data_IF_558273702177
#
_entry.id   IF_558273702177
#
_cell.length_a   1.000
_cell.length_b   1.000
_cell.length_c   1.000
_cell.angle_alpha   90.00
_cell.angle_beta   90.00
_cell.angle_gamma   90.00
#
_symmetry.space_group_name_H-M   'P 1'
#
loop_
_entity.id
_entity.type
_entity.pdbx_description
1 polymer ?
#
# COMPACT_ATOMS: atom_id res chain seq x y z
N UNK A 1 23.12 19.79 14.08
CA UNK A 1 23.26 19.54 15.74
C UNK A 1 21.89 18.32 15.42
N UNK A 2 21.96 17.14 16.14
CA UNK A 2 20.87 16.03 16.16
C UNK A 2 20.36 15.95 17.54
N UNK A 3 19.05 15.83 17.63
CA UNK A 3 18.02 15.36 19.28
C UNK A 3 19.18 14.23 19.41
N UNK A 4 18.74 14.28 20.74
CA UNK A 4 19.52 12.99 21.37
C UNK A 4 18.46 11.69 21.17
N UNK A 5 18.94 10.35 20.49
CA UNK A 5 18.58 9.60 19.98
C UNK A 5 17.09 9.53 21.44
N UNK A 6 17.47 9.42 22.72
CA UNK A 6 16.52 8.67 23.79
C UNK A 6 14.97 10.25 23.59
N UNK A 7 15.56 11.21 23.39
CA UNK A 7 13.97 12.20 22.89
C UNK A 7 13.17 11.74 21.69
N UNK A 8 13.76 10.66 20.72
CA UNK A 8 13.03 10.26 19.53
C UNK A 8 12.27 8.67 19.51
N UNK A 9 10.80 8.73 19.34
CA UNK A 9 9.89 7.72 19.59
C UNK A 9 9.87 7.63 17.99
N UNK A 10 9.76 6.49 17.64
CA UNK A 10 9.13 6.14 16.11
C UNK A 10 8.52 5.06 16.37
N UNK A 11 7.06 5.37 15.81
CA UNK A 11 6.23 4.09 16.06
C UNK A 11 5.65 4.22 14.24
N UNK A 12 5.62 2.70 13.65
CA UNK A 12 5.51 2.59 12.76
C UNK A 12 4.22 1.88 12.76
N UNK A 13 3.12 2.34 11.46
CA UNK A 13 1.69 1.78 11.32
C UNK A 13 1.39 1.36 9.85
N UNK A 14 1.41 0.09 9.24
CA UNK A 14 1.44 0.09 8.42
C UNK A 14 -0.78 0.10 8.03
N UNK A 15 -0.95 1.48 7.51
CA UNK A 15 -2.33 1.20 7.25
C UNK A 15 -2.73 0.93 6.28
N UNK A 16 -2.39 0.17 4.96
CA UNK A 16 -2.78 -0.36 4.33
C UNK A 16 -3.15 -1.76 4.35
N UNK A 17 -2.45 -2.37 5.48
CA UNK A 17 -2.80 -4.11 6.12
C UNK A 17 -3.43 -3.57 7.28
N UNK A 18 -3.63 -2.28 7.95
CA UNK A 18 -4.54 -2.32 8.96
C UNK A 18 -6.20 -1.71 8.85
N UNK A 19 -6.19 -1.04 7.60
CA UNK A 19 -6.90 -0.24 7.18
C UNK A 19 -7.92 -0.92 5.92
N UNK A 20 -7.49 -2.32 5.44
CA UNK A 20 -7.71 -3.13 4.62
C UNK A 20 -9.43 -3.37 4.25
N UNK A 21 -10.14 -2.84 3.45
CA UNK A 21 -11.44 -3.27 3.29
C UNK A 21 -12.42 -1.79 3.61
N UNK A 22 -11.76 -0.72 3.91
CA UNK A 22 -12.81 -0.05 4.40
C UNK A 22 -12.91 0.60 6.30
N UNK A 23 -12.18 -0.57 6.72
CA UNK A 23 -11.74 -0.42 8.71
C UNK A 23 -11.67 0.82 8.74
N UNK A 24 -11.22 1.59 8.43
CA UNK A 24 -10.69 2.89 9.04
C UNK A 24 -10.72 3.38 10.43
N UNK A 25 -12.08 2.54 11.23
CA UNK A 25 -12.16 2.57 12.80
C UNK A 25 -10.76 2.00 13.35
N UNK A 26 -9.69 1.17 12.30
CA UNK A 26 -9.00 0.67 13.30
C UNK A 26 -7.64 1.53 13.30
N UNK A 27 -7.75 2.36 12.62
CA UNK A 27 -6.64 3.88 13.06
C UNK A 27 -6.76 4.29 14.69
N UNK A 28 -7.51 3.62 15.57
CA UNK A 28 -7.32 3.54 16.70
C UNK A 28 -6.48 2.58 17.66
N UNK A 29 -5.90 1.82 16.82
CA UNK A 29 -4.83 0.73 16.65
C UNK A 29 -3.51 1.44 17.15
N UNK A 30 -3.48 2.30 16.00
CA UNK A 30 -2.27 3.63 16.28
C UNK A 30 -2.31 4.67 17.69
N UNK A 31 -3.78 5.13 17.96
CA UNK A 31 -4.17 6.22 18.60
C UNK A 31 -3.77 5.42 20.11
N UNK A 32 -4.11 3.89 20.13
CA UNK A 32 -3.95 3.34 20.97
C UNK A 32 -2.47 3.20 21.84
N UNK A 33 -1.17 3.01 20.75
CA UNK A 33 0.21 2.99 20.86
C UNK A 33 0.66 4.55 21.23
N UNK A 34 0.23 5.35 20.84
CA UNK A 34 0.90 6.60 21.04
C UNK A 34 0.18 7.28 22.32
N UNK A 35 -1.19 6.72 22.77
CA UNK A 35 -1.84 7.25 24.11
C UNK A 35 -0.86 7.90 25.06
N UNK A 36 0.15 6.88 25.74
CA UNK A 36 0.64 7.14 26.70
C UNK A 36 1.54 7.74 26.56
N UNK A 37 2.41 8.15 25.34
CA UNK A 37 3.27 9.52 24.65
C UNK A 37 2.46 11.17 24.95
N UNK A 38 1.22 10.55 24.51
CA UNK A 38 0.32 11.47 24.00
C UNK A 38 -0.21 11.89 25.50
N UNK A 39 -0.60 11.41 26.87
CA UNK A 39 -0.79 11.76 27.80
C UNK A 39 0.68 12.47 28.81
N UNK A 40 1.70 12.10 28.28
CA UNK A 40 2.79 12.45 28.84
C UNK A 40 3.68 13.77 28.30
N UNK A 41 2.98 14.08 26.83
CA UNK A 41 3.83 15.36 26.03
C UNK A 41 2.81 16.94 26.46
N UNK A 42 1.64 16.46 27.20
CA UNK A 42 0.61 17.62 27.64
C UNK A 42 0.18 18.74 26.73
N UNK A 43 -0.44 20.15 27.20
CA UNK A 43 -0.63 20.81 26.10
C UNK A 43 0.12 22.57 26.86
N UNK A 44 0.36 23.43 25.70
CA UNK A 44 0.30 24.47 26.91
C UNK A 44 -0.54 25.12 27.42
N UNK A 45 -0.64 26.00 28.77
CA UNK A 45 -1.90 26.33 28.82
C UNK A 45 -1.32 27.83 30.02
N UNK A 46 -1.57 28.98 29.86
CA UNK A 46 -1.26 29.91 30.57
C UNK A 46 -2.89 30.97 31.33
N UNK A 47 -2.62 31.19 32.05
CA UNK A 47 -3.70 32.36 32.88
C UNK A 47 -3.30 33.23 31.96
N UNK A 48 -4.70 33.89 31.67
CA UNK A 48 -4.31 35.25 31.12
C UNK A 48 -4.41 36.25 32.07
N UNK A 49 -5.40 36.54 32.96
CA UNK A 49 -5.41 36.95 34.29
C UNK A 49 -4.37 37.24 35.03
N UNK A 50 -3.73 36.52 35.25
CA UNK A 50 -2.02 36.37 36.44
C UNK A 50 -0.85 36.27 35.25
N UNK A 51 -0.95 36.04 33.60
CA UNK A 51 -0.24 36.03 33.11
C UNK A 51 1.13 34.39 33.15
N UNK A 52 0.29 33.70 34.33
CA UNK A 52 1.00 32.14 34.92
C UNK A 52 0.94 31.46 33.90
N UNK A 53 1.94 30.18 33.52
CA UNK A 53 1.93 29.24 32.61
C UNK A 53 1.71 28.09 33.55
N UNK A 54 0.34 27.92 33.60
CA UNK A 54 -0.24 26.40 34.27
C UNK A 54 0.31 25.03 33.78
N UNK A 55 1.03 25.02 32.27
CA UNK A 55 1.25 23.65 31.62
C UNK A 55 1.65 23.98 30.17
N UNK A 56 3.52 23.62 30.72
CA UNK A 56 4.24 23.40 29.24
C UNK A 56 4.09 21.95 28.52
N UNK A 57 3.42 22.19 27.21
CA UNK A 57 3.82 20.94 25.71
C UNK A 57 5.22 20.99 26.20
N UNK A 58 5.71 19.31 26.12
CA UNK A 58 6.57 18.88 26.87
C UNK A 58 7.04 17.97 25.22
N UNK A 59 6.58 17.59 24.26
CA UNK A 59 6.59 16.82 22.81
C UNK A 59 5.84 17.58 21.84
N UNK A 60 6.56 17.12 20.71
CA UNK A 60 5.38 17.37 19.54
C UNK A 60 5.25 16.00 18.68
N UNK A 61 4.11 15.92 18.01
CA UNK A 61 4.21 14.51 16.77
C UNK A 61 4.59 14.78 15.17
N UNK A 62 5.06 14.04 14.87
CA UNK A 62 5.37 14.40 13.20
C UNK A 62 4.67 13.25 12.85
N UNK A 63 3.75 13.40 11.96
CA UNK A 63 3.04 12.31 11.12
C UNK A 63 3.75 12.74 9.98
N UNK A 64 4.20 11.35 9.51
CA UNK A 64 4.68 11.17 7.90
C UNK A 64 3.25 9.97 7.55
N UNK A 65 3.06 10.62 5.70
CA UNK A 65 3.11 9.42 5.55
C UNK A 65 3.16 9.24 3.87
N UNK A 66 3.63 8.64 3.27
CA UNK A 66 4.24 8.23 2.29
C UNK A 66 3.61 8.39 0.92
N UNK A 67 2.15 7.91 1.41
CA UNK A 67 1.00 7.65 -0.02
C UNK A 67 0.46 8.78 -0.10
N UNK A 68 -0.38 9.59 1.36
CA UNK A 68 -1.16 10.96 0.90
C UNK A 68 -1.08 11.49 2.19
N UNK A 69 -1.35 12.91 1.78
CA UNK A 69 -1.68 14.06 2.82
C UNK A 69 -3.06 13.97 3.95
N UNK A 70 -3.81 13.10 3.30
CA UNK A 70 -5.15 13.42 3.70
C UNK A 70 -5.03 12.28 4.97
N UNK A 71 -4.25 10.93 4.92
CA UNK A 71 -3.92 9.71 5.80
C UNK A 71 -3.30 10.71 7.09
N UNK A 72 -2.17 11.71 6.79
CA UNK A 72 -1.67 12.49 8.07
C UNK A 72 -2.84 13.68 8.40
N UNK A 73 -3.55 13.97 7.68
CA UNK A 73 -4.38 15.43 8.53
C UNK A 73 -5.63 14.26 9.28
N UNK A 74 -5.75 13.01 8.94
CA UNK A 74 -7.14 12.43 9.61
C UNK A 74 -6.53 12.29 11.04
N UNK A 75 -5.21 11.22 10.93
CA UNK A 75 -4.10 10.97 12.10
C UNK A 75 -4.24 12.24 12.95
N UNK A 76 -3.81 13.34 12.73
CA UNK A 76 -3.62 14.42 13.25
C UNK A 76 -5.09 15.02 13.74
N UNK A 77 -6.25 14.86 13.51
CA UNK A 77 -7.58 15.55 13.46
C UNK A 77 -7.57 14.54 15.04
N UNK A 78 -7.74 13.07 14.78
CA UNK A 78 -8.21 12.31 16.06
C UNK A 78 -7.27 12.43 17.42
N UNK A 79 -5.61 13.10 17.22
CA UNK A 79 -4.73 13.27 17.99
C UNK A 79 -5.37 14.43 18.93
N UNK A 80 -5.87 15.70 17.96
CA UNK A 80 -6.42 16.72 18.51
C UNK A 80 -7.37 16.82 19.51
N UNK A 81 -8.72 16.35 18.37
CA UNK A 81 -9.72 15.91 19.41
C UNK A 81 -9.88 15.45 20.67
N UNK A 82 -8.38 14.19 20.85
CA UNK A 82 -8.09 13.79 22.06
C UNK A 82 -7.15 14.38 22.94
N UNK A 83 -6.75 15.30 22.92
CA UNK A 83 -5.86 16.36 23.49
C UNK A 83 -6.89 17.37 24.12
N UNK A 84 -8.13 18.10 23.22
CA UNK A 84 -9.13 18.67 23.33
C UNK A 84 -10.15 18.85 24.44
N UNK A 85 -10.27 17.04 24.43
CA UNK A 85 -11.00 16.46 25.09
C UNK A 85 -10.21 16.19 26.57
N UNK A 86 -9.11 15.92 26.84
CA UNK A 86 -8.66 15.76 27.68
C UNK A 86 -8.23 17.24 28.70
N UNK A 87 -7.97 18.15 27.79
CA UNK A 87 -8.32 20.05 28.31
C UNK A 87 -9.75 20.06 28.80
N UNK A 88 -10.51 19.94 28.02
CA UNK A 88 -11.96 20.49 28.63
C UNK A 88 -12.26 19.88 29.95
N UNK A 89 -12.08 18.49 30.11
CA UNK A 89 -11.87 18.10 30.83
C UNK A 89 -11.41 17.73 32.43
N UNK A 90 -9.85 18.23 32.28
CA UNK A 90 -9.46 18.84 33.41
C UNK A 90 -9.64 19.90 33.90
N UNK A 91 -9.97 21.06 32.78
CA UNK A 91 -9.97 22.19 33.65
C UNK A 91 -11.87 22.75 33.68
N UNK A 92 -12.69 21.49 33.58
CA UNK A 92 -14.01 21.82 33.65
C UNK A 92 -14.73 22.85 32.54
N UNK A 93 -14.06 22.73 32.05
CA UNK A 93 -14.40 24.03 30.66
C UNK A 93 -15.98 23.85 30.37
N UNK A 94 -16.64 22.63 30.07
CA UNK A 94 -18.04 21.85 29.41
C UNK A 94 -18.25 21.18 30.20
N UNK A 95 -18.99 21.05 30.57
CA UNK A 95 -20.65 20.47 30.86
C UNK A 95 -20.62 18.92 30.24
N UNK A 96 -20.36 17.57 30.90
CA UNK A 96 -20.00 16.72 30.26
C UNK A 96 -20.83 16.28 28.86
N UNK A 97 -22.50 16.76 29.06
CA UNK A 97 -23.45 16.84 28.20
C UNK A 97 -23.00 17.37 26.54
N UNK A 98 -21.89 18.49 26.79
CA UNK A 98 -21.61 20.07 25.57
C UNK A 98 -20.88 19.18 25.04
N UNK A 99 -19.53 18.08 26.00
CA UNK A 99 -18.19 17.53 25.35
C UNK A 99 -18.62 17.21 23.85
N UNK A 100 -19.18 16.09 23.73
CA UNK A 100 -19.24 15.73 22.49
C UNK A 100 -19.66 16.55 21.06
N UNK A 101 -21.02 18.59 21.35
CA UNK A 101 -20.87 18.77 20.44
C UNK A 101 -19.65 19.74 20.14
N UNK A 102 -18.84 20.26 21.23
CA UNK A 102 -17.70 21.09 21.04
C UNK A 102 -16.68 19.99 20.13
N UNK A 103 -16.43 18.52 20.72
CA UNK A 103 -15.24 18.13 20.16
C UNK A 103 -15.89 17.85 18.34
N UNK A 104 -17.17 17.52 17.72
CA UNK A 104 -17.54 17.56 17.02
C UNK A 104 -17.50 19.09 15.94
N UNK A 105 -17.22 20.28 16.57
CA UNK A 105 -17.00 21.40 16.10
C UNK A 105 -15.64 21.13 15.96
N UNK A 106 -14.85 20.67 16.55
CA UNK A 106 -13.06 20.45 16.36
C UNK A 106 -13.21 19.65 14.95
N UNK A 107 -14.05 18.37 15.12
CA UNK A 107 -13.70 17.67 13.66
C UNK A 107 -14.25 17.99 12.35
N UNK A 108 -14.70 19.52 12.44
CA UNK A 108 -15.26 20.33 11.40
C UNK A 108 -14.15 21.35 11.26
N UNK A 109 -13.39 21.82 12.22
CA UNK A 109 -12.59 22.92 11.94
C UNK A 109 -11.04 21.94 11.34
N UNK A 110 -10.87 20.64 11.65
CA UNK A 110 -10.06 19.44 10.83
C UNK A 110 -10.55 19.23 9.51
N UNK A 111 -12.06 19.28 8.84
CA UNK A 111 -11.87 18.75 7.83
C UNK A 111 -12.37 20.39 6.87
N UNK A 112 -11.97 21.54 7.24
CA UNK A 112 -11.66 22.72 6.65
C UNK A 112 -10.20 23.34 6.61
N UNK A 113 -9.48 22.31 7.20
CA UNK A 113 -8.20 22.23 7.31
C UNK A 113 -7.66 22.11 6.02
N UNK A 114 -8.32 20.09 6.42
CA UNK A 114 -7.52 19.44 5.35
C UNK A 114 -8.17 20.17 3.79
N UNK A 115 -9.23 20.55 3.84
CA UNK A 115 -10.26 21.20 2.95
C UNK A 115 -8.95 22.19 2.07
N UNK A 116 -8.67 23.11 3.28
CA UNK A 116 -7.35 24.26 2.67
C UNK A 116 -5.85 24.25 2.59
N UNK A 117 -5.76 22.58 2.86
CA UNK A 117 -4.09 22.16 2.64
C UNK A 117 -4.45 21.38 0.94
N UNK A 118 -5.55 20.67 0.79
CA UNK A 118 -6.03 20.35 -0.44
C UNK A 118 -6.18 21.36 -1.56
N UNK A 119 -6.79 22.32 -1.00
CA UNK A 119 -6.91 23.45 -2.00
C UNK A 119 -5.40 24.00 -2.45
N UNK A 120 -4.18 24.17 -1.95
CA UNK A 120 -2.90 24.52 -2.06
C UNK A 120 -1.95 23.81 -2.53
N UNK A 121 -2.17 22.08 -2.30
CA UNK A 121 -2.10 21.60 -3.16
C UNK A 121 -2.31 21.02 -4.75
N UNK A 122 -3.50 21.07 -4.27
CA UNK A 122 -4.42 20.10 -5.82
C UNK A 122 -5.94 21.06 -5.94
N UNK A 123 -5.77 22.57 -5.98
CA UNK A 123 -6.42 23.77 -6.30
C UNK A 123 -8.40 23.17 -5.94
N UNK A 124 -8.54 22.16 -5.09
CA UNK A 124 -9.76 21.95 -5.32
C UNK A 124 -10.30 21.29 -3.20
N UNK A 125 -11.24 21.33 -2.81
CA UNK A 125 -11.84 21.16 -1.48
C UNK A 125 -12.93 19.97 -1.54
N UNK A 126 -12.90 19.33 -0.07
CA UNK A 126 -13.76 18.07 -0.42
C UNK A 126 -15.27 18.87 0.27
N UNK A 127 -16.44 18.22 0.37
CA UNK A 127 -18.05 18.78 1.03
C UNK A 127 -18.18 18.07 2.03
N UNK A 128 -18.69 18.17 3.29
CA UNK A 128 -19.65 18.65 4.24
C UNK A 128 -19.99 16.88 5.30
N UNK A 129 -20.34 17.03 6.67
CA UNK A 129 -19.87 16.41 7.93
C UNK A 129 -21.43 16.57 8.30
N UNK A 130 -21.98 15.39 8.86
CA UNK A 130 -23.37 15.14 9.49
C UNK A 130 -22.56 14.03 10.79
N UNK A 131 -23.50 13.91 11.76
CA UNK A 131 -23.78 12.76 12.88
C UNK A 131 -22.99 12.58 13.80
N UNK A 132 -23.42 12.44 14.89
CA UNK A 132 -23.25 12.07 16.42
C UNK A 132 -23.03 10.32 16.56
N UNK A 133 -22.67 10.06 18.14
CA UNK A 133 -22.41 10.20 19.21
C UNK A 133 -22.52 8.99 20.55
N UNK A 134 -21.48 8.80 21.12
CA UNK A 134 -21.99 8.31 22.19
C UNK A 134 -20.20 7.67 23.04
N UNK A 135 -19.66 7.67 23.43
CA UNK A 135 -20.47 8.07 25.34
C UNK A 135 -19.38 7.24 26.01
N UNK A 136 -18.19 7.26 26.55
CA UNK A 136 -17.10 6.58 27.52
C UNK A 136 -16.11 7.87 27.98
N UNK A 137 -15.73 7.66 28.99
CA UNK A 137 -14.70 8.79 29.87
C UNK A 137 -13.46 8.26 30.04
N UNK A 138 -12.03 8.85 29.85
CA UNK A 138 -11.02 8.64 29.50
C UNK A 138 -10.32 8.17 27.86
N UNK A 139 -9.03 8.58 28.00
CA UNK A 139 -8.30 8.19 26.41
C UNK A 139 -8.67 6.67 25.83
N UNK A 140 -9.34 5.94 26.77
CA UNK A 140 -9.86 4.44 26.58
C UNK A 140 -10.90 5.01 25.61
N UNK A 141 -12.25 5.61 26.41
CA UNK A 141 -13.27 5.81 25.99
C UNK A 141 -13.48 6.88 24.68
N UNK A 142 -12.11 7.98 24.62
CA UNK A 142 -12.10 8.52 23.73
C UNK A 142 -11.74 7.52 22.04
N UNK A 143 -11.03 6.66 22.10
CA UNK A 143 -10.78 5.52 21.33
C UNK A 143 -11.72 4.73 20.77
N UNK A 144 -12.83 4.75 21.53
CA UNK A 144 -13.83 4.09 21.41
C UNK A 144 -14.62 4.78 20.39
N UNK A 145 -15.17 5.83 20.80
CA UNK A 145 -15.97 6.81 20.05
C UNK A 145 -15.14 7.64 19.20
N UNK A 146 -13.92 8.00 18.53
CA UNK A 146 -13.34 7.99 17.20
C UNK A 146 -13.47 7.19 16.21
N UNK A 147 -13.16 6.13 16.47
CA UNK A 147 -13.22 5.22 15.33
C UNK A 147 -14.02 4.83 14.62
N UNK A 148 -15.43 4.79 15.44
CA UNK A 148 -16.51 5.52 14.98
C UNK A 148 -16.72 6.86 13.84
N UNK A 149 -16.04 7.41 14.38
CA UNK A 149 -15.67 9.15 13.42
C UNK A 149 -14.75 9.20 12.26
N UNK A 150 -13.72 7.82 12.61
CA UNK A 150 -12.45 7.97 11.53
C UNK A 150 -13.52 7.72 10.23
N UNK A 151 -14.30 6.45 10.46
CA UNK A 151 -14.66 5.84 9.07
C UNK A 151 -15.35 6.89 8.00
N UNK A 152 -16.42 7.76 8.65
CA UNK A 152 -16.93 8.92 7.80
C UNK A 152 -15.89 9.77 7.52
N UNK A 153 -15.33 10.11 8.10
CA UNK A 153 -14.11 11.34 7.74
C UNK A 153 -13.08 10.31 6.35
N UNK A 154 -13.03 9.21 6.39
CA UNK A 154 -12.06 8.52 5.66
C UNK A 154 -12.89 8.81 4.43
N UNK A 155 -13.86 7.96 4.26
CA UNK A 155 -15.08 7.68 2.72
C UNK A 155 -15.36 8.67 2.15
N UNK A 156 -15.09 10.15 3.34
CA UNK A 156 -15.87 11.78 2.77
C UNK A 156 -14.64 12.04 2.20
N UNK A 157 -12.94 11.51 2.35
CA UNK A 157 -12.06 11.97 1.37
C UNK A 157 -11.51 10.77 0.22
N UNK A 158 -11.32 9.72 0.51
CA UNK A 158 -11.06 8.64 -0.16
C UNK A 158 -11.37 8.15 -1.84
N UNK A 159 -12.25 9.29 -2.48
CA UNK A 159 -12.25 9.31 -3.96
C UNK A 159 -11.49 9.98 -4.21
N UNK A 160 -10.75 9.42 -4.42
CA UNK A 160 -9.36 9.89 -5.20
C UNK A 160 -8.90 9.12 -6.66
N UNK A 161 -9.99 7.83 -7.20
CA UNK A 161 -10.23 7.59 -7.97
C UNK A 161 -10.29 8.53 -9.27
N UNK A 162 -11.85 9.07 -8.85
CA UNK A 162 -11.67 10.50 -9.90
C UNK A 162 -11.11 11.24 -9.97
N UNK A 163 -10.03 11.74 -9.18
CA UNK A 163 -9.10 12.61 -9.18
C UNK A 163 -7.66 12.18 -9.95
N UNK A 164 -7.25 10.87 -9.71
CA UNK A 164 -6.48 10.20 -10.23
C UNK A 164 -7.12 9.77 -12.30
N UNK A 165 -8.17 9.36 -12.19
CA UNK A 165 -8.77 9.67 -13.90
C UNK A 165 -8.84 10.81 -14.58
N UNK A 166 -9.11 12.10 -13.77
CA UNK A 166 -8.52 12.77 -14.33
C UNK A 166 -7.54 14.10 -14.38
N UNK A 167 -6.55 13.22 -14.01
CA UNK A 167 -4.92 13.84 -13.96
C UNK A 167 -4.11 12.91 -15.02
N UNK A 168 -4.91 11.54 -15.34
CA UNK A 168 -4.33 10.38 -16.18
C UNK A 168 -4.96 11.36 -17.66
N UNK A 169 -6.53 11.81 -17.95
CA UNK A 169 -6.54 12.01 -18.92
C UNK A 169 -6.21 13.32 -19.56
N UNK A 170 -5.84 14.38 -18.21
CA UNK A 170 -5.18 15.56 -18.42
C UNK A 170 -3.82 15.39 -19.20
N UNK A 171 -2.99 14.30 -18.68
CA UNK A 171 -1.69 13.61 -18.81
C UNK A 171 -1.89 13.05 -20.23
N UNK A 172 -2.86 12.25 -20.63
CA UNK A 172 -3.09 11.65 -21.62
C UNK A 172 -2.68 9.98 -21.23
N UNK A 173 -2.20 9.86 -19.89
CA UNK A 173 -1.84 8.53 -19.67
C UNK A 173 -2.77 7.70 -19.07
N UNK A 174 -4.53 7.84 -19.58
CA UNK A 174 -5.71 7.15 -19.03
C UNK A 174 -6.22 5.88 -20.36
N UNK A 175 -6.57 4.76 -19.66
CA UNK A 175 -6.67 3.38 -19.91
C UNK A 175 -7.96 3.49 -21.52
N UNK A 176 -8.25 4.46 -21.43
CA UNK A 176 -9.80 4.90 -22.37
C UNK A 176 -9.00 5.14 -23.52
N UNK A 177 -8.29 4.11 -24.38
CA UNK A 177 -7.11 4.25 -25.61
C UNK A 177 -7.84 5.46 -26.59
N UNK A 178 -8.41 6.21 -26.80
CA UNK A 178 -8.65 7.68 -27.34
C UNK A 178 -7.32 8.23 -27.55
N UNK A 179 -7.26 8.80 -28.76
CA UNK A 179 -6.33 9.57 -28.58
C UNK A 179 -5.29 11.09 -28.42
N UNK A 180 -5.00 10.27 -27.00
CA UNK A 180 -4.54 11.50 -26.26
C UNK A 180 -2.93 11.40 -26.21
N UNK A 181 -2.27 12.76 -26.72
CA UNK A 181 -0.80 13.09 -26.98
C UNK A 181 -0.24 12.99 -25.31
N UNK A 182 0.79 12.22 -24.97
CA UNK A 182 1.25 12.44 -23.63
C UNK A 182 2.08 14.06 -23.48
N UNK A 183 1.43 14.40 -22.26
CA UNK A 183 1.76 16.12 -21.88
C UNK A 183 3.19 16.10 -21.38
N UNK A 184 4.20 16.10 -22.13
CA UNK A 184 5.49 16.21 -21.63
C UNK A 184 5.67 17.75 -20.83
N UNK A 185 5.78 17.34 -20.01
CA UNK A 185 5.59 18.31 -18.12
C UNK A 185 7.32 18.63 -18.21
N UNK A 186 8.08 20.05 -18.47
CA UNK A 186 9.22 20.78 -18.54
C UNK A 186 9.23 20.77 -17.17
N UNK A 187 9.65 20.38 -16.36
CA UNK A 187 10.44 20.37 -15.48
C UNK A 187 11.93 21.31 -15.50
N UNK A 188 12.47 22.57 -15.32
CA UNK A 188 13.93 22.40 -15.46
C UNK A 188 14.96 22.01 -14.32
N UNK A 189 14.15 21.68 -13.02
CA UNK A 189 15.22 21.18 -12.04
C UNK A 189 14.64 19.58 -12.15
N UNK A 190 14.01 18.79 -12.40
CA UNK A 190 14.23 17.43 -12.72
C UNK A 190 15.61 17.14 -13.80
N UNK A 191 15.25 18.20 -15.20
CA UNK A 191 15.94 17.76 -16.51
C UNK A 191 17.47 17.92 -15.55
N UNK A 192 17.89 19.03 -14.48
CA UNK A 192 19.22 19.03 -13.85
C UNK A 192 19.22 17.93 -12.79
N UNK A 193 18.60 17.92 -12.23
CA UNK A 193 18.41 16.98 -10.73
C UNK A 193 18.91 15.43 -11.42
N UNK A 194 17.80 15.02 -12.48
CA UNK A 194 17.74 13.76 -12.51
C UNK A 194 19.01 13.32 -13.50
N UNK A 195 20.00 13.53 -14.69
CA UNK A 195 21.20 13.25 -14.74
C UNK A 195 22.44 13.05 -13.71
N UNK A 196 22.27 14.37 -12.67
CA UNK A 196 23.16 14.02 -11.60
C UNK A 196 22.94 12.92 -10.75
N UNK A 197 21.96 12.38 -10.37
CA UNK A 197 21.43 11.32 -9.55
C UNK A 197 21.71 10.34 -10.09
N UNK A 198 21.53 10.21 -11.42
CA UNK A 198 21.96 8.53 -11.67
C UNK A 198 23.13 8.48 -11.97
N UNK A 199 23.93 9.64 -12.40
CA UNK A 199 25.60 9.25 -11.68
C UNK A 199 25.77 9.04 -10.33
N UNK A 200 25.35 9.47 -9.38
CA UNK A 200 25.42 9.19 -8.09
C UNK A 200 25.19 7.76 -7.74
N UNK A 201 23.48 7.20 -8.52
CA UNK A 201 23.37 5.99 -8.01
C UNK A 201 24.24 4.91 -8.63
N UNK A 202 24.55 5.10 -10.34
CA UNK A 202 25.91 4.44 -10.81
C UNK A 202 27.40 4.26 -10.07
N UNK A 203 27.85 5.01 -9.03
CA UNK A 203 28.61 4.74 -8.20
C UNK A 203 28.69 3.66 -6.85
N UNK A 204 27.13 4.15 -7.02
CA UNK A 204 26.62 3.39 -5.34
C UNK A 204 26.03 1.85 -5.90
N UNK A 205 25.38 2.13 -6.92
CA UNK A 205 24.66 0.53 -7.12
C UNK A 205 24.92 -0.15 -8.34
N UNK A 206 25.03 -1.59 -8.32
CA UNK A 206 25.37 -2.32 -9.50
C UNK A 206 24.16 -3.01 -9.76
N UNK A 207 24.28 -2.39 -11.55
CA UNK A 207 23.48 -3.09 -12.21
C UNK A 207 24.39 -4.52 -12.77
N UNK A 208 22.95 -5.34 -12.66
CA UNK A 208 23.28 -6.74 -13.44
C UNK A 208 22.19 -7.16 -14.46
N UNK A 209 22.41 -7.85 -15.75
CA UNK A 209 21.85 -8.11 -16.74
C UNK A 209 21.10 -9.22 -15.91
N UNK A 210 19.75 -10.19 -16.02
CA UNK A 210 19.02 -10.78 -15.95
C UNK A 210 18.17 -11.59 -16.98
N UNK A 211 18.94 -13.13 -17.04
CA UNK A 211 18.12 -13.54 -18.66
C UNK A 211 16.94 -14.07 -17.87
N UNK A 212 15.72 -13.68 -18.91
CA UNK A 212 14.69 -14.49 -18.77
C UNK A 212 13.86 -15.08 -19.87
N UNK A 213 13.28 -16.70 -19.19
CA UNK A 213 12.92 -17.36 -20.46
C UNK A 213 11.54 -17.48 -20.06
N UNK A 214 10.76 -16.95 -21.75
CA UNK A 214 9.35 -17.23 -21.57
C UNK A 214 9.04 -18.20 -22.55
N UNK A 215 7.94 -18.94 -21.92
CA UNK A 215 7.46 -20.31 -22.50
C UNK A 215 5.77 -19.70 -22.32
N UNK A 216 5.12 -19.82 -23.40
CA UNK A 216 3.57 -20.34 -23.96
C UNK A 216 3.39 -21.37 -24.64
N UNK A 217 1.92 -22.19 -23.99
CA UNK A 217 1.42 -22.82 -24.76
C UNK A 217 -0.08 -23.11 -23.78
N UNK A 218 -0.78 -23.77 -25.36
CA UNK A 218 -2.74 -23.41 -25.10
C UNK A 218 -2.35 -24.65 -24.81
N UNK A 219 -3.89 -25.13 -24.03
CA UNK A 219 -3.61 -26.76 -23.49
C UNK A 219 -4.98 -27.25 -23.44
N UNK A 220 -5.64 -26.34 -24.79
CA UNK A 220 -7.34 -26.91 -25.21
C UNK A 220 -7.82 -27.71 -23.95
N UNK A 221 -8.37 -27.22 -23.23
CA UNK A 221 -8.81 -27.89 -22.33
C UNK A 221 -8.81 -28.87 -21.27
N UNK A 222 -7.30 -29.89 -22.09
CA UNK A 222 -6.94 -30.88 -21.59
C UNK A 222 -6.08 -30.94 -20.09
N UNK A 223 -6.57 -31.71 -19.20
CA UNK A 223 -5.77 -32.37 -18.26
C UNK A 223 -4.06 -33.05 -18.81
N UNK A 224 -3.25 -33.27 -17.78
CA UNK A 224 -2.12 -33.39 -18.57
C UNK A 224 -1.83 -34.91 -17.94
N UNK A 225 -1.73 -35.53 -18.71
CA UNK A 225 -1.85 -37.26 -18.97
C UNK A 225 -0.58 -38.19 -18.90
N UNK A 226 0.25 -37.04 -18.84
CA UNK A 226 1.48 -37.35 -18.99
C UNK A 226 2.78 -37.32 -20.14
N UNK A 227 2.06 -36.95 -20.89
CA UNK A 227 2.79 -36.54 -22.35
C UNK A 227 4.00 -35.48 -21.91
N UNK A 228 4.72 -36.03 -23.06
CA UNK A 228 6.18 -35.16 -22.57
C UNK A 228 6.24 -33.90 -23.37
N UNK A 229 6.51 -33.07 -22.49
CA UNK A 229 7.08 -31.80 -22.52
C UNK A 229 8.32 -31.38 -23.73
N UNK A 230 8.83 -32.36 -23.86
CA UNK A 230 10.12 -32.57 -25.12
C UNK A 230 10.96 -31.62 -25.13
N UNK A 231 11.50 -30.60 -26.28
CA UNK A 231 12.24 -29.96 -26.58
C UNK A 231 11.51 -28.18 -25.95
N UNK A 232 9.66 -28.25 -25.68
CA UNK A 232 9.47 -26.82 -25.96
C UNK A 232 10.01 -26.46 -24.27
N UNK A 233 10.50 -26.84 -22.87
CA UNK A 233 10.97 -26.10 -22.08
C UNK A 233 12.73 -26.46 -22.17
N UNK A 234 13.40 -26.35 -23.24
CA UNK A 234 14.52 -26.83 -23.87
C UNK A 234 15.09 -25.42 -23.20
N UNK A 235 16.52 -25.83 -21.79
CA UNK A 235 16.92 -24.37 -21.71
C UNK A 235 18.07 -24.12 -23.06
N UNK A 236 18.47 -22.87 -23.38
CA UNK A 236 19.43 -22.74 -24.22
C UNK A 236 20.85 -23.02 -24.10
N UNK A 237 21.58 -23.57 -24.92
CA UNK A 237 23.26 -23.89 -24.62
C UNK A 237 23.83 -22.84 -24.35
N UNK A 238 25.02 -22.13 -23.16
CA UNK A 238 25.36 -21.55 -23.01
C UNK A 238 24.32 -20.01 -21.95
N UNK A 239 23.47 -20.21 -22.57
CA UNK A 239 22.59 -18.98 -21.34
C UNK A 239 21.96 -19.76 -20.53
N UNK A 240 22.75 -19.96 -18.69
CA UNK A 240 21.33 -20.19 -18.14
C UNK A 240 20.41 -18.78 -17.73
N UNK A 241 18.91 -18.99 -18.15
CA UNK A 241 17.90 -18.11 -17.40
C UNK A 241 18.13 -18.14 -15.87
N UNK A 242 17.86 -17.01 -15.53
CA UNK A 242 17.78 -16.32 -13.86
C UNK A 242 16.25 -16.59 -13.53
N UNK A 243 15.05 -16.37 -14.35
CA UNK A 243 13.66 -16.40 -14.60
C UNK A 243 13.16 -17.21 -15.30
N UNK A 244 12.31 -18.26 -15.53
CA UNK A 244 11.50 -18.77 -16.32
C UNK A 244 9.93 -18.28 -16.23
N UNK A 245 9.08 -17.73 -16.46
CA UNK A 245 7.88 -17.88 -17.14
C UNK A 245 7.21 -18.08 -18.28
N UNK A 246 6.07 -18.99 -17.46
CA UNK A 246 4.89 -19.60 -18.14
C UNK A 246 4.02 -19.68 -18.22
N UNK A 247 3.14 -19.18 -19.56
CA UNK A 247 2.03 -18.75 -19.40
C UNK A 247 1.14 -19.93 -20.26
N UNK A 248 0.02 -20.72 -19.65
CA UNK A 248 -0.81 -21.29 -19.95
C UNK A 248 -1.94 -20.50 -20.37
N UNK A 249 -2.96 -20.96 -21.78
CA UNK A 249 -4.23 -21.13 -22.38
C UNK A 249 -4.87 -22.09 -22.13
N UNK A 250 -6.45 -21.94 -22.22
CA UNK A 250 -7.19 -23.23 -21.83
C UNK A 250 -7.39 -24.60 -21.25
N UNK A 251 -6.48 -24.11 -20.11
CA UNK A 251 -5.94 -24.90 -18.80
C UNK A 251 -7.98 -25.43 -18.52
N UNK A 252 -8.63 -25.31 -18.52
CA UNK A 252 -9.96 -25.57 -18.36
C UNK A 252 -10.90 -25.65 -19.34
N UNK A 253 -11.69 -26.44 -19.87
CA UNK A 253 -13.17 -26.13 -20.98
C UNK A 253 -13.81 -25.35 -20.75
N UNK A 254 -13.79 -24.33 -21.40
CA UNK A 254 -14.86 -23.04 -21.25
C UNK A 254 -16.30 -23.45 -21.25
N UNK A 255 -16.63 -24.25 -20.20
CA UNK A 255 -17.29 -24.67 -19.86
C UNK A 255 -18.27 -23.37 -19.03
N UNK A 256 -19.47 -23.32 -18.56
CA UNK A 256 -19.72 -22.10 -17.43
C UNK A 256 -19.82 -22.65 -16.36
N UNK A 257 -19.81 -23.64 -15.94
CA UNK A 257 -20.07 -23.76 -14.97
C UNK A 257 -18.49 -24.78 -13.96
N UNK A 258 -17.47 -24.92 -15.32
CA UNK A 258 -16.13 -25.14 -14.63
C UNK A 258 -15.05 -23.99 -14.94
N UNK A 259 -15.76 -22.68 -14.80
CA UNK A 259 -15.24 -20.99 -14.69
C UNK A 259 -15.25 -20.72 -13.60
N UNK A 260 -16.97 -21.28 -12.94
CA UNK A 260 -17.12 -20.63 -11.33
C UNK A 260 -16.41 -21.63 -10.44
N UNK A 261 -16.08 -22.89 -10.69
CA UNK A 261 -14.89 -23.87 -9.69
C UNK A 261 -14.16 -24.02 -10.36
N UNK A 262 -12.83 -22.89 -10.32
CA UNK A 262 -11.37 -22.49 -11.11
C UNK A 262 -10.77 -23.76 -10.20
N UNK A 263 -10.59 -24.81 -11.26
CA UNK A 263 -10.12 -25.98 -10.38
C UNK A 263 -8.42 -25.84 -10.15
N UNK A 264 -8.40 -25.53 -9.34
CA UNK A 264 -6.77 -25.34 -8.60
C UNK A 264 -6.05 -26.80 -8.41
N UNK A 265 -7.15 -27.94 -8.55
CA UNK A 265 -6.48 -29.48 -8.74
C UNK A 265 -5.00 -29.69 -9.96
N UNK A 266 -5.95 -29.27 -11.50
CA UNK A 266 -5.39 -29.12 -12.70
C UNK A 266 -3.98 -28.37 -12.41
N UNK A 267 -4.24 -26.76 -11.79
CA UNK A 267 -2.91 -26.00 -12.06
C UNK A 267 -1.45 -26.84 -10.90
N UNK A 268 -2.22 -27.65 -10.14
CA UNK A 268 -1.13 -28.32 -8.92
C UNK A 268 0.01 -29.38 -9.40
N UNK A 269 -0.80 -29.89 -10.56
CA UNK A 269 -0.37 -31.10 -11.27
C UNK A 269 0.38 -30.03 -12.22
N UNK A 270 0.21 -29.14 -13.04
CA UNK A 270 1.30 -28.32 -14.11
C UNK A 270 2.34 -27.70 -13.13
N UNK A 271 2.31 -27.07 -11.50
CA UNK A 271 3.13 -26.50 -10.78
C UNK A 271 4.23 -27.52 -10.63
N UNK A 272 3.92 -28.96 -10.67
CA UNK A 272 4.57 -30.22 -10.13
C UNK A 272 5.42 -30.53 -11.47
N UNK A 273 4.98 -30.76 -12.42
CA UNK A 273 5.28 -31.17 -13.82
C UNK A 273 6.41 -30.27 -14.56
N UNK A 274 5.80 -28.60 -14.41
CA UNK A 274 6.81 -28.00 -14.93
C UNK A 274 8.00 -27.44 -13.85
N UNK A 275 7.93 -27.94 -12.83
CA UNK A 275 8.97 -27.74 -11.69
C UNK A 275 10.12 -28.83 -12.30
N UNK A 276 9.81 -30.29 -11.92
CA UNK A 276 10.52 -31.33 -12.41
C UNK A 276 10.76 -31.35 -13.89
N UNK A 277 10.57 -30.84 -14.99
CA UNK A 277 10.56 -30.58 -16.33
C UNK A 277 11.92 -29.32 -16.41
N UNK A 278 11.46 -28.50 -16.12
CA UNK A 278 12.33 -26.91 -16.10
C UNK A 278 13.62 -27.64 -15.81
N UNK A 279 13.62 -28.46 -13.80
CA UNK A 279 14.99 -28.54 -13.63
C UNK A 279 15.59 -29.69 -14.06
N UNK A 280 15.03 -31.04 -15.07
CA UNK A 280 15.34 -31.71 -15.86
C UNK A 280 16.37 -30.97 -16.84
N UNK A 281 15.52 -30.06 -17.65
CA UNK A 281 16.04 -29.68 -19.23
C UNK A 281 17.51 -28.78 -18.56
N UNK A 282 17.53 -28.04 -17.46
CA UNK A 282 18.15 -27.87 -16.85
C UNK A 282 19.46 -28.93 -16.40
N UNK A 283 19.73 -30.15 -15.99
CA UNK A 283 20.39 -31.05 -15.89
C UNK A 283 21.01 -31.43 -16.92
N UNK A 284 20.10 -31.28 -18.05
CA UNK A 284 20.32 -31.90 -19.29
C UNK A 284 21.14 -30.79 -20.39
N UNK A 285 20.98 -29.90 -20.01
CA UNK A 285 21.73 -28.53 -20.57
C UNK A 285 23.44 -28.32 -20.18
N UNK A 286 23.47 -28.29 -18.38
CA UNK A 286 24.53 -28.24 -17.74
C UNK A 286 24.97 -29.05 -17.06
N UNK A 287 24.83 -30.40 -17.23
CA UNK A 287 25.43 -31.63 -16.45
C UNK A 287 24.47 -31.99 -15.28
N UNK A 288 25.01 -33.03 -14.95
CA UNK A 288 23.95 -33.84 -13.99
C UNK A 288 24.51 -33.43 -12.54
N UNK A 289 25.76 -32.90 -12.42
CA UNK A 289 26.25 -32.29 -11.30
C UNK A 289 26.24 -30.66 -11.65
N UNK A 290 25.37 -29.74 -12.29
CA UNK A 290 24.94 -27.98 -12.16
C UNK A 290 24.42 -28.18 -10.76
N UNK A 291 24.95 -26.77 -10.27
CA UNK A 291 24.20 -26.68 -9.38
C UNK A 291 23.72 -25.49 -8.63
N UNK A 292 22.38 -25.45 -7.98
CA UNK A 292 21.15 -25.08 -7.56
C UNK A 292 20.15 -25.65 -8.43
N UNK A 293 18.51 -25.17 -8.49
CA UNK A 293 17.64 -25.41 -9.25
C UNK A 293 16.86 -24.43 -9.13
N UNK A 294 15.19 -24.77 -10.27
CA UNK A 294 14.76 -23.72 -10.42
C UNK A 294 12.94 -24.32 -9.39
N UNK A 295 13.20 -23.01 -8.61
CA UNK A 295 12.01 -22.94 -7.44
C UNK A 295 10.70 -22.44 -8.46
N UNK A 296 9.65 -22.51 -7.92
CA UNK A 296 8.23 -21.48 -8.50
C UNK A 296 8.22 -20.17 -7.73
N UNK A 297 8.35 -19.55 -8.00
CA UNK A 297 8.18 -18.27 -7.16
C UNK A 297 6.83 -17.80 -6.81
N UNK A 298 5.46 -18.11 -7.90
CA UNK A 298 4.70 -17.69 -7.84
C UNK A 298 3.57 -18.31 -8.93
N UNK A 299 2.32 -18.62 -9.14
CA UNK A 299 1.79 -19.33 -9.96
C UNK A 299 0.07 -18.55 -9.79
N UNK A 300 -0.38 -17.84 -10.85
CA UNK A 300 -1.80 -17.52 -10.63
C UNK A 300 -2.50 -17.91 -12.07
N UNK A 301 -4.20 -17.91 -11.59
CA UNK A 301 -4.87 -18.22 -12.76
C UNK A 301 -6.25 -17.59 -12.82
N UNK A 302 -6.01 -16.99 -13.83
CA UNK A 302 -7.89 -16.53 -14.43
C UNK A 302 -8.45 -16.95 -15.67
N UNK A 303 -9.50 -17.42 -14.91
CA UNK A 303 -10.40 -18.39 -15.80
C UNK A 303 -9.51 -19.81 -16.38
N UNK A 304 -9.30 -19.64 -17.65
CA UNK A 304 -8.60 -20.91 -18.85
C UNK A 304 -6.85 -20.18 -18.69
N UNK A 305 -6.37 -19.05 -18.45
CA UNK A 305 -5.49 -18.45 -18.62
C UNK A 305 -4.21 -19.03 -17.00
N UNK A 306 -3.48 -19.21 -17.61
CA UNK A 306 -2.36 -19.61 -16.19
C UNK A 306 -0.89 -18.83 -16.56
N UNK A 307 -0.37 -18.43 -14.81
CA UNK A 307 0.56 -17.45 -15.45
C UNK A 307 1.42 -18.40 -14.32
N UNK A 308 2.66 -18.99 -14.50
CA UNK A 308 3.84 -19.33 -13.32
C UNK A 308 5.19 -18.87 -13.71
N UNK A 309 5.95 -18.39 -12.51
CA UNK A 309 6.72 -17.71 -12.53
C UNK A 309 7.88 -18.81 -11.70
N UNK A 310 8.95 -18.97 -12.29
CA UNK A 310 10.13 -19.85 -11.57
C UNK A 310 11.26 -19.38 -11.72
N UNK A 311 11.89 -19.09 -10.65
CA UNK A 311 13.64 -18.42 -10.45
C UNK A 311 14.58 -19.29 -10.04
N UNK A 312 15.91 -19.06 -10.59
CA UNK A 312 17.04 -20.13 -10.01
C UNK A 312 17.37 -19.75 -8.65
N UNK A 313 17.99 -20.58 -7.72
CA UNK A 313 18.63 -20.31 -6.61
C UNK A 313 19.76 -18.81 -6.49
N UNK A 314 20.23 -18.73 -7.34
CA UNK A 314 21.23 -17.61 -7.55
C UNK A 314 20.13 -16.09 -7.97
N UNK A 315 19.40 -16.14 -8.07
CA UNK A 315 18.04 -15.21 -8.19
C UNK A 315 17.43 -15.36 -7.05
N UNK A 316 16.70 -16.09 -6.70
CA UNK A 316 15.82 -16.46 -5.33
C UNK A 316 15.95 -15.13 -4.27
N UNK A 317 17.25 -15.01 -3.66
CA UNK A 317 17.78 -13.92 -3.01
C UNK A 317 17.60 -12.57 -3.17
N UNK A 318 17.63 -12.14 -4.28
CA UNK A 318 16.80 -11.26 -5.42
C UNK A 318 16.07 -10.97 -5.40
N UNK A 319 14.92 -11.59 -5.21
CA UNK A 319 12.93 -11.36 -5.65
C UNK A 319 12.20 -11.10 -5.13
N UNK A 320 11.99 -9.75 -4.71
CA UNK A 320 10.96 -9.57 -3.36
C UNK A 320 9.78 -8.65 -3.57
N UNK A 321 8.99 -8.46 -2.97
CA UNK A 321 7.37 -7.66 -3.33
C UNK A 321 6.51 -8.35 -4.68
N UNK A 322 6.96 -9.31 -4.61
CA UNK A 322 6.14 -10.42 -6.08
C UNK A 322 4.99 -10.40 -5.52
N UNK A 323 4.10 -9.37 -6.59
CA UNK A 323 2.72 -9.45 -6.74
C UNK A 323 1.92 -9.32 -7.71
N UNK A 324 0.94 -10.35 -7.91
CA UNK A 324 0.14 -10.93 -9.36
C UNK A 324 -1.43 -10.12 -9.31
N UNK A 325 -1.58 -9.55 -9.91
CA UNK A 325 -2.51 -8.68 -10.74
C UNK A 325 -3.68 -9.30 -11.48
N UNK A 326 -5.01 -9.49 -11.70
CA UNK A 326 -6.52 -10.20 -12.36
C UNK A 326 -7.01 -9.20 -12.81
N UNK A 327 -6.87 -8.39 -14.05
CA UNK A 327 -7.44 -7.83 -14.80
C UNK A 327 -8.12 -8.58 -15.86
N UNK A 328 -9.31 -8.42 -15.18
CA UNK A 328 -11.07 -8.40 -16.53
C UNK A 328 -11.19 -7.47 -17.25
N UNK A 329 -10.52 -7.34 -18.54
CA UNK A 329 -10.72 -6.70 -19.90
C UNK A 329 -12.70 -6.94 -19.94
#
# INVERSE_FOLDING_TARGET
MGLPKSLISFDEFDYNYEVRGGQFDRVHILIRSIAPLLSSFKYFLVDNDTGTILTFQRGVQRTNCIDCLDRTNVVQSVISRGVITEFLRQNNVVRQHMLNAVIDGVGRLWAANGNAISRSYTGTGALKSDVTTSGKSGWAGFLSDASKSISRLMQNNFQDRGKQSVIDLLLGSGDSGLLCRPVVLYDPYENIIAPQLERELNKIGRKTAIQVMLCTYNLHGSPYRGESLGTWLAIPQGVRPDIVAVGFQEVVNLDVQSVISADTANRRVWEQVLTAEINTQYRKTFGSKAEGEYALVSSEQLVGVVLLLFAHDTALPHVHNVQMVKHKT
#
